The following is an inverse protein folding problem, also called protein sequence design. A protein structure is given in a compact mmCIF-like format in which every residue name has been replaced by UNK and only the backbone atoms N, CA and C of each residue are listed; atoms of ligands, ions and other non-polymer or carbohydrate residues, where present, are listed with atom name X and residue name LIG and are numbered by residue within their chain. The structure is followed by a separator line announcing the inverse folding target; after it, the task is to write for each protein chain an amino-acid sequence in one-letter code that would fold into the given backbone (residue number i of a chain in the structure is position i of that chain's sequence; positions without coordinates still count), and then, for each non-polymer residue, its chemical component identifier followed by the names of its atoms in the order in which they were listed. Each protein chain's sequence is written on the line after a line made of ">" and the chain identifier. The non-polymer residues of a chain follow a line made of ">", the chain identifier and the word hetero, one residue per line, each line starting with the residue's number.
data_IF_815844169157
#
_entry.id   IF_815844169157
#
_cell.length_a   1.000
_cell.length_b   1.000
_cell.length_c   1.000
_cell.angle_alpha   90.00
_cell.angle_beta   90.00
_cell.angle_gamma   90.00
#
_symmetry.space_group_name_H-M   'P 1'
#
loop_
_entity.id
_entity.type
_entity.pdbx_description
1 polymer ?
#
# COMPACT_ATOMS: atom_id res chain seq x y z
N UNK A 1 21.99 -34.38 17.18
CA UNK A 1 22.30 -33.25 17.96
C UNK A 1 20.90 -32.50 18.27
N UNK A 2 20.28 -32.53 18.99
CA UNK A 2 19.04 -31.85 19.10
C UNK A 2 19.15 -30.72 20.60
N UNK A 3 18.60 -29.53 20.07
CA UNK A 3 18.72 -28.32 20.92
C UNK A 3 17.42 -28.61 22.13
N UNK A 4 18.26 -28.65 23.50
CA UNK A 4 17.93 -28.89 24.60
C UNK A 4 16.53 -27.83 25.58
N UNK A 5 16.53 -26.49 24.53
CA UNK A 5 15.30 -25.70 25.11
C UNK A 5 14.35 -25.34 23.89
N UNK A 6 13.89 -26.28 23.11
CA UNK A 6 13.13 -26.00 22.27
C UNK A 6 11.40 -26.86 22.81
N UNK A 7 10.75 -25.54 22.75
CA UNK A 7 9.40 -25.69 22.85
C UNK A 7 8.69 -25.84 21.44
N UNK A 8 8.43 -27.37 21.46
CA UNK A 8 7.77 -27.37 19.87
C UNK A 8 6.69 -26.80 19.79
N UNK A 9 5.97 -25.47 18.86
CA UNK A 9 5.15 -25.18 18.79
C UNK A 9 5.08 -26.06 17.00
N UNK A 10 4.06 -26.72 16.73
CA UNK A 10 3.88 -27.32 15.36
C UNK A 10 2.63 -25.97 14.82
N UNK A 11 3.17 -25.55 14.39
CA UNK A 11 2.44 -24.07 13.87
C UNK A 11 1.75 -24.46 12.33
N UNK A 12 0.97 -25.29 12.39
CA UNK A 12 0.46 -25.54 10.98
C UNK A 12 -0.88 -24.67 10.71
N UNK A 13 -0.37 -23.60 10.89
CA UNK A 13 -1.83 -22.79 9.67
C UNK A 13 -0.78 -21.68 8.42
N UNK A 14 -1.16 -22.13 7.89
CA UNK A 14 -1.04 -21.03 6.79
C UNK A 14 -1.98 -19.62 6.68
N UNK A 15 -0.99 -18.63 7.44
CA UNK A 15 -1.72 -17.58 7.95
C UNK A 15 -2.95 -16.89 6.97
N UNK A 16 -4.08 -17.89 6.96
CA UNK A 16 -5.35 -16.76 6.75
C UNK A 16 -4.90 -15.40 7.00
N UNK A 17 -5.20 -14.44 6.33
CA UNK A 17 -5.13 -13.27 6.90
C UNK A 17 -6.95 -13.25 7.52
N UNK A 18 -6.76 -12.84 8.56
CA UNK A 18 -8.31 -12.73 9.43
C UNK A 18 -9.66 -11.62 8.37
N UNK A 19 -8.70 -10.99 7.96
CA UNK A 19 -9.27 -9.24 7.36
C UNK A 19 -9.08 -9.83 6.14
N UNK A 20 -10.14 -9.30 5.12
CA UNK A 20 -10.12 -9.22 3.45
C UNK A 20 -9.18 -8.36 3.60
N UNK A 21 -8.53 -8.44 2.23
CA UNK A 21 -7.33 -7.65 1.56
C UNK A 21 -7.60 -7.93 -0.04
N UNK A 22 -7.70 -6.25 -0.26
CA UNK A 22 -8.08 -5.69 -1.63
C UNK A 22 -7.03 -4.90 -2.13
N UNK A 23 -6.10 -4.84 -3.58
CA UNK A 23 -5.78 -3.50 -3.57
C UNK A 23 -6.57 -2.92 -4.54
N UNK A 24 -6.01 -1.27 -5.07
CA UNK A 24 -6.52 -0.62 -5.74
C UNK A 24 -5.22 0.12 -6.61
N UNK A 25 -5.46 0.48 -7.52
CA UNK A 25 -4.53 1.01 -8.94
C UNK A 25 -4.47 2.05 -9.13
N UNK A 26 -2.97 3.38 -8.78
CA UNK A 26 -3.25 4.24 -9.28
C UNK A 26 -2.80 4.67 -10.93
N UNK A 27 -3.40 4.96 -11.70
CA UNK A 27 -2.68 4.78 -13.26
C UNK A 27 -1.86 5.78 -13.67
N UNK A 28 -1.70 7.47 -12.78
CA UNK A 28 -0.98 8.16 -13.53
C UNK A 28 0.48 8.23 -12.89
N UNK A 29 1.06 9.08 -13.93
CA UNK A 29 2.46 8.97 -13.46
C UNK A 29 2.60 10.30 -12.25
N UNK A 30 1.85 10.54 -12.00
CA UNK A 30 1.67 11.42 -10.58
C UNK A 30 1.76 10.73 -9.24
N UNK A 31 2.22 11.13 -8.54
CA UNK A 31 1.87 10.41 -6.38
C UNK A 31 0.59 10.97 -6.48
N UNK A 32 -0.50 10.59 -7.15
CA UNK A 32 -1.75 11.08 -6.52
C UNK A 32 -2.59 9.56 -6.59
N UNK A 33 -3.19 9.68 -5.25
CA UNK A 33 -3.87 8.25 -4.48
C UNK A 33 -5.17 8.23 -4.89
N UNK A 34 -5.55 9.85 -5.17
CA UNK A 34 -6.88 10.22 -5.02
C UNK A 34 -8.00 9.45 -5.56
N UNK A 35 -7.87 8.84 -6.65
CA UNK A 35 -8.78 8.06 -7.13
C UNK A 35 -9.18 7.04 -7.12
N UNK A 36 -7.87 6.31 -6.58
CA UNK A 36 -7.80 4.92 -6.40
C UNK A 36 -8.15 4.88 -4.91
N UNK A 37 -7.76 5.18 -3.95
CA UNK A 37 -8.82 5.84 -2.52
C UNK A 37 -10.45 6.20 -2.76
N UNK A 38 -10.59 6.98 -3.33
CA UNK A 38 -12.33 6.97 -3.84
C UNK A 38 -13.04 6.00 -3.96
N UNK A 39 -12.22 5.27 -5.38
CA UNK A 39 -12.67 3.95 -5.83
C UNK A 39 -13.00 3.15 -4.70
N UNK A 40 -12.06 2.68 -3.97
CA UNK A 40 -12.02 1.81 -2.81
C UNK A 40 -13.17 2.56 -1.41
N UNK A 41 -12.69 3.54 -0.99
CA UNK A 41 -14.31 3.75 0.04
C UNK A 41 -15.37 3.63 -0.73
N UNK A 42 -15.88 3.76 -2.17
CA UNK A 42 -17.01 4.23 -2.97
C UNK A 42 -17.41 2.47 -2.75
N UNK A 43 -16.91 1.65 -2.99
CA UNK A 43 -17.11 0.13 -2.78
C UNK A 43 -17.58 -0.78 -1.58
N UNK A 44 -16.51 -0.04 -0.68
CA UNK A 44 -17.42 -0.57 0.74
C UNK A 44 -18.22 0.26 1.22
N UNK A 45 -18.52 1.50 0.80
CA UNK A 45 -19.95 2.23 1.35
C UNK A 45 -21.17 1.46 0.15
N UNK A 46 -21.14 1.20 -0.82
CA UNK A 46 -22.03 0.23 -1.87
C UNK A 46 -22.31 -1.15 -1.28
N UNK A 47 -20.75 -2.01 -0.40
CA UNK A 47 -21.03 -3.09 0.22
C UNK A 47 -22.00 -3.36 1.30
N UNK A 48 -21.45 -1.80 2.23
CA UNK A 48 -22.80 -1.75 3.25
C UNK A 48 -24.06 -1.51 2.81
N UNK A 49 -24.08 -0.62 1.85
CA UNK A 49 -25.50 -0.65 1.15
C UNK A 49 -26.26 -1.63 0.92
N UNK A 50 -25.54 -2.60 0.19
CA UNK A 50 -26.08 -4.15 -0.04
C UNK A 50 -26.76 -4.84 1.11
N UNK A 51 -26.25 -4.82 1.99
CA UNK A 51 -26.87 -5.30 3.19
C UNK A 51 -27.66 -4.40 4.35
N UNK A 52 -27.92 -3.81 3.70
CA UNK A 52 -29.12 -2.83 4.79
C UNK A 52 -30.54 -2.85 3.51
N UNK A 53 -31.75 -2.79 4.16
CA UNK A 53 -32.68 -3.10 3.35
C UNK A 53 -33.71 -1.74 3.35
N UNK A 54 -32.88 -0.89 3.93
CA UNK A 54 -33.23 0.67 3.61
C UNK A 54 -32.01 1.73 3.76
N UNK A 55 -32.21 2.62 3.18
CA UNK A 55 -31.32 3.97 3.31
C UNK A 55 -30.92 4.40 4.51
N UNK A 56 -31.98 4.80 5.26
CA UNK A 56 -31.50 5.27 6.50
C UNK A 56 -30.88 4.65 7.80
N UNK A 57 -31.18 3.27 7.30
CA UNK A 57 -30.33 2.23 8.02
C UNK A 57 -29.05 1.74 7.18
N UNK A 58 -28.71 1.74 6.27
CA UNK A 58 -27.11 2.01 5.36
C UNK A 58 -26.61 2.85 5.78
N UNK A 59 -27.37 4.76 6.06
CA UNK A 59 -26.45 5.65 6.73
C UNK A 59 -25.81 5.45 8.42
N UNK A 60 -27.31 4.87 8.79
CA UNK A 60 -26.94 4.98 10.39
C UNK A 60 -25.84 4.07 10.61
N UNK A 61 -25.27 2.45 9.78
CA UNK A 61 -24.58 1.82 9.87
C UNK A 61 -22.80 2.41 9.22
N UNK A 62 -23.23 2.88 8.21
CA UNK A 62 -21.86 3.92 7.60
C UNK A 62 -21.37 4.91 9.18
N UNK A 63 -22.40 5.57 9.62
CA UNK A 63 -22.03 6.58 10.84
C UNK A 63 -21.18 5.77 11.88
N UNK A 64 -21.28 4.40 11.85
CA UNK A 64 -20.90 3.40 13.73
C UNK A 64 -19.07 3.06 12.91
N UNK A 65 -19.30 2.95 11.62
CA UNK A 65 -17.58 2.35 11.24
C UNK A 65 -16.81 3.21 11.26
N UNK A 66 -15.65 3.03 11.29
CA UNK A 66 -14.44 3.37 11.12
C UNK A 66 -13.21 3.26 10.37
N UNK A 67 -13.02 4.25 9.97
CA UNK A 67 -11.70 3.91 8.70
C UNK A 67 -10.91 5.02 9.09
N UNK A 68 -9.36 4.22 8.66
CA UNK A 68 -8.17 4.98 8.85
C UNK A 68 -7.80 5.15 7.53
N UNK A 69 -6.85 5.93 7.23
CA UNK A 69 -6.20 6.02 6.08
C UNK A 69 -4.74 6.36 6.78
N UNK A 70 -3.65 5.05 5.90
CA UNK A 70 -1.86 5.18 6.77
C UNK A 70 -1.33 5.21 5.92
N UNK A 71 -0.35 5.74 6.46
CA UNK A 71 1.16 6.04 5.85
C UNK A 71 2.36 5.14 5.83
N UNK A 72 3.44 5.31 5.71
CA UNK A 72 4.79 4.78 5.81
C UNK A 72 4.82 6.38 6.75
N UNK A 73 5.07 7.12 6.06
CA UNK A 73 5.38 8.58 6.96
C UNK A 73 4.32 9.68 6.63
N UNK A 74 4.71 10.51 7.33
CA UNK A 74 3.71 11.65 7.54
C UNK A 74 2.95 12.35 5.59
N UNK A 75 4.36 12.36 5.10
CA UNK A 75 4.33 13.20 3.88
C UNK A 75 3.13 12.17 3.07
N UNK A 76 2.90 11.19 2.97
CA UNK A 76 1.81 10.20 2.66
C UNK A 76 0.75 10.65 2.45
N UNK A 77 0.26 11.27 3.18
CA UNK A 77 -1.05 12.05 3.25
C UNK A 77 -1.56 13.06 2.00
N UNK A 78 -0.17 13.33 1.41
CA UNK A 78 -0.17 14.63 0.58
C UNK A 78 -0.05 14.33 -0.87
N UNK A 79 -0.30 12.53 -1.00
CA UNK A 79 -0.77 11.99 -2.28
C UNK A 79 -2.26 11.82 -2.22
N UNK A 80 -2.98 12.30 -1.16
CA UNK A 80 -4.37 12.49 -1.38
C UNK A 80 -4.47 14.47 -2.34
N UNK A 81 -4.67 14.29 -3.08
CA UNK A 81 -5.01 15.84 -3.90
C UNK A 81 -6.19 16.58 -2.94
N UNK A 82 -5.80 17.89 -1.95
CA UNK A 82 -7.20 18.55 -1.43
C UNK A 82 -7.64 19.67 -2.15
N UNK A 83 -6.46 20.08 -3.36
CA UNK A 83 -6.82 21.39 -3.98
C UNK A 83 -8.08 21.03 -4.70
N UNK A 84 -7.67 20.22 -5.76
CA UNK A 84 -8.41 20.12 -7.06
C UNK A 84 -9.30 18.71 -7.26
N UNK A 85 -9.58 18.40 -5.94
CA UNK A 85 -10.66 17.61 -5.41
C UNK A 85 -11.66 17.98 -4.87
N UNK A 86 -13.34 16.87 -5.27
CA UNK A 86 -14.36 17.78 -4.96
C UNK A 86 -15.02 16.48 -3.81
N UNK A 87 -14.03 15.76 -3.49
CA UNK A 87 -14.69 14.50 -2.64
C UNK A 87 -13.79 14.50 -1.30
N UNK A 88 -12.16 14.95 -1.30
CA UNK A 88 -11.63 14.99 -0.25
C UNK A 88 -11.28 16.44 0.18
N UNK A 89 -11.54 16.81 1.54
CA UNK A 89 -10.98 17.66 2.36
C UNK A 89 -10.22 17.56 3.48
N UNK A 90 -8.32 18.10 3.88
CA UNK A 90 -8.33 18.21 4.78
C UNK A 90 -8.32 19.10 5.81
N UNK A 91 -8.71 18.24 7.10
CA UNK A 91 -9.37 19.22 8.20
C UNK A 91 -8.42 19.40 8.95
N UNK A 92 -7.26 18.96 9.32
CA UNK A 92 -6.18 18.99 9.89
C UNK A 92 -4.77 17.61 9.58
N UNK A 93 -3.84 17.39 10.50
CA UNK A 93 -2.86 16.78 9.88
C UNK A 93 -3.29 15.42 9.88
N UNK A 94 -4.55 14.80 10.89
CA UNK A 94 -4.80 13.82 10.82
C UNK A 94 -6.41 13.26 10.09
N UNK A 95 -7.19 14.19 10.54
CA UNK A 95 -8.35 14.50 10.08
C UNK A 95 -8.53 14.62 8.41
N UNK A 96 -9.53 13.73 7.29
CA UNK A 96 -10.04 13.92 6.04
C UNK A 96 -11.45 13.61 5.99
N UNK A 97 -12.19 14.45 5.53
CA UNK A 97 -13.21 14.45 5.39
C UNK A 97 -13.44 13.69 3.66
N UNK A 98 -13.99 12.68 3.76
CA UNK A 98 -14.66 12.19 2.48
C UNK A 98 -16.12 12.40 2.03
N UNK A 99 -16.65 12.96 1.20
CA UNK A 99 -17.85 13.06 0.67
C UNK A 99 -17.90 12.54 -0.52
N UNK A 100 -19.32 11.84 -0.34
CA UNK A 100 -19.72 10.49 -1.16
C UNK A 100 -20.98 11.09 -2.35
N UNK A 101 -21.68 10.84 -3.15
CA UNK A 101 -22.04 11.49 -4.32
C UNK A 101 -23.46 12.09 -3.70
N UNK A 102 -24.21 11.15 -3.32
CA UNK A 102 -25.16 11.94 -2.61
C UNK A 102 -25.27 12.50 -1.22
N UNK A 103 -24.08 13.30 -1.08
CA UNK A 103 -24.25 14.27 0.55
C UNK A 103 -23.72 13.05 1.37
N UNK A 104 -23.86 11.83 1.58
CA UNK A 104 -23.34 11.30 2.58
C UNK A 104 -21.39 11.67 3.26
N UNK A 105 -21.17 11.87 4.23
CA UNK A 105 -19.73 12.51 4.61
C UNK A 105 -19.15 11.57 5.48
N UNK A 106 -18.37 11.19 5.23
CA UNK A 106 -17.31 10.03 6.20
C UNK A 106 -16.13 10.98 6.66
N UNK A 107 -15.70 10.45 8.24
CA UNK A 107 -14.17 10.95 8.64
C UNK A 107 -13.22 10.25 8.62
N UNK A 108 -12.25 9.88 8.00
CA UNK A 108 -10.76 9.26 7.54
C UNK A 108 -9.54 9.93 8.64
N UNK A 109 -9.20 8.80 9.47
CA UNK A 109 -8.28 9.13 10.20
C UNK A 109 -6.64 8.51 9.67
N UNK A 110 -6.00 9.67 9.49
CA UNK A 110 -4.33 9.94 8.90
C UNK A 110 -3.82 9.28 9.80
N UNK A 111 -2.83 8.51 9.97
CA UNK A 111 -2.02 7.78 10.90
C UNK A 111 -0.62 7.29 10.00
N UNK A 112 0.46 7.49 10.46
CA UNK A 112 1.53 6.74 10.42
C UNK A 112 1.29 5.24 11.29
N UNK A 113 2.09 4.44 9.76
CA UNK A 113 1.64 2.85 10.82
C UNK A 113 1.95 2.40 12.09
N UNK A 114 3.28 3.23 12.48
CA UNK A 114 4.11 3.70 13.52
C UNK A 114 2.94 4.07 14.52
N UNK A 115 2.45 5.30 14.13
CA UNK A 115 1.28 5.62 15.23
C UNK A 115 0.06 4.91 15.93
N UNK A 116 -0.21 4.00 14.63
CA UNK A 116 -1.51 3.15 14.25
C UNK A 116 -1.31 2.13 15.23
N UNK A 117 0.40 1.63 16.02
CA UNK A 117 0.03 0.51 16.66
C UNK A 117 -0.74 0.54 18.23
N UNK A 118 -1.52 -0.63 18.20
CA UNK A 118 -2.52 -0.52 19.33
C UNK A 118 -3.74 -0.18 19.35
N UNK A 119 -3.88 0.81 17.86
CA UNK A 119 -5.21 1.01 17.14
C UNK A 119 -5.92 0.36 16.15
N UNK A 120 -7.00 0.21 16.02
CA UNK A 120 -7.74 -0.74 15.22
C UNK A 120 -9.25 -0.22 14.83
N UNK A 121 -9.80 0.11 13.11
CA UNK A 121 -10.63 0.48 12.57
C UNK A 121 -11.03 -0.82 11.61
N UNK A 122 -12.36 -0.16 11.75
CA UNK A 122 -12.98 -1.14 10.75
C UNK A 122 -12.54 -1.59 9.34
N UNK A 123 -12.17 -0.38 8.62
CA UNK A 123 -11.88 -0.36 7.54
C UNK A 123 -10.39 0.51 7.37
N UNK A 124 -9.47 0.10 6.60
CA UNK A 124 -7.67 0.47 6.77
C UNK A 124 -7.42 0.61 5.26
N UNK A 125 -7.35 1.96 4.89
CA UNK A 125 -6.26 1.97 3.51
C UNK A 125 -5.13 2.62 3.58
N UNK A 126 -3.94 1.36 2.60
CA UNK A 126 -2.76 1.68 3.20
C UNK A 126 -2.38 2.90 1.79
N UNK A 127 -1.77 4.00 1.92
CA UNK A 127 -1.65 4.52 0.90
C UNK A 127 -0.24 4.13 0.88
N UNK A 128 0.68 4.75 -0.74
CA UNK A 128 1.99 4.43 -1.18
C UNK A 128 2.54 3.48 -1.25
N UNK A 129 1.95 1.88 -1.40
CA UNK A 129 2.22 0.49 -1.26
C UNK A 129 2.92 0.46 -2.95
N UNK A 130 3.57 1.19 -3.12
CA UNK A 130 4.79 1.28 -3.94
C UNK A 130 6.11 1.04 -3.94
N UNK A 131 6.79 0.73 -4.81
CA UNK A 131 8.34 0.52 -4.68
C UNK A 131 8.87 1.74 -4.79
N UNK A 132 10.06 1.48 -4.53
CA UNK A 132 11.21 2.71 -4.22
C UNK A 132 11.57 3.43 -3.22
N UNK A 133 12.21 4.02 -3.14
CA UNK A 133 13.51 4.85 -2.14
C UNK A 133 12.00 4.76 -0.47
N UNK A 134 11.37 5.74 -1.41
CA UNK A 134 10.20 6.49 -0.15
C UNK A 134 8.91 5.66 -0.01
N UNK A 135 8.82 4.26 -0.91
CA UNK A 135 7.53 3.42 -0.99
C UNK A 135 7.45 2.52 0.07
N UNK A 136 6.84 1.63 0.54
CA UNK A 136 6.57 0.74 1.50
C UNK A 136 6.45 -0.50 0.70
N UNK A 137 7.73 -1.52 0.83
CA UNK A 137 8.70 -1.10 2.28
C UNK A 137 9.34 0.49 1.67
N UNK A 138 10.21 0.60 2.41
CA UNK A 138 10.90 2.28 2.95
C UNK A 138 12.46 1.31 2.52
N UNK A 139 13.28 1.88 1.32
CA UNK A 139 14.39 1.20 0.95
C UNK A 139 15.66 2.51 1.50
N UNK A 140 15.16 3.28 2.53
CA UNK A 140 16.16 4.23 3.47
C UNK A 140 17.12 3.36 4.01
N UNK A 141 17.94 3.19 3.68
CA UNK A 141 18.99 1.90 4.91
C UNK A 141 18.83 2.72 6.46
N UNK A 142 18.10 1.58 7.40
CA UNK A 142 19.03 2.03 8.45
C UNK A 142 20.29 2.13 8.61
N UNK A 143 20.81 3.28 9.80
CA UNK A 143 22.26 3.46 10.08
C UNK A 143 23.17 1.98 10.12
N UNK A 144 24.70 1.93 9.21
CA UNK A 144 25.03 0.91 9.24
C UNK A 144 25.77 0.33 10.72
N UNK A 145 25.63 1.45 11.19
CA UNK A 145 26.04 0.68 13.12
C UNK A 145 24.56 -0.22 13.35
N UNK A 146 23.43 -0.42 13.10
CA UNK A 146 22.34 -1.09 13.26
C UNK A 146 22.43 -2.31 12.49
N UNK A 147 23.00 -2.17 11.34
CA UNK A 147 23.41 -3.72 10.77
C UNK A 147 24.47 -4.53 11.30
N UNK A 148 25.05 -4.48 12.25
CA UNK A 148 25.96 -5.24 12.68
C UNK A 148 25.31 -5.95 13.87
N UNK A 149 24.53 -5.92 14.40
CA UNK A 149 23.44 -6.18 15.95
C UNK A 149 22.88 -7.42 15.44
N UNK A 150 22.03 -6.82 13.97
CA UNK A 150 20.98 -7.64 13.34
C UNK A 150 21.32 -8.46 12.54
N UNK A 151 22.85 -8.90 12.43
CA UNK A 151 23.84 -10.68 11.85
C UNK A 151 23.10 -11.22 12.06
N UNK A 152 22.63 -11.86 13.47
CA UNK A 152 22.05 -12.95 13.94
C UNK A 152 21.21 -13.36 13.43
N UNK A 153 19.56 -12.30 14.02
CA UNK A 153 18.22 -12.58 13.71
C UNK A 153 17.37 -12.84 12.24
N UNK A 154 17.33 -12.23 11.51
CA UNK A 154 16.68 -12.20 9.89
C UNK A 154 17.49 -12.09 9.23
N UNK A 155 17.87 -13.32 8.10
CA UNK A 155 17.84 -12.74 7.06
C UNK A 155 17.31 -12.86 5.39
N UNK A 156 15.86 -12.40 5.56
CA UNK A 156 14.95 -11.79 4.99
C UNK A 156 14.77 -10.75 4.67
N UNK A 157 14.39 -10.58 3.43
CA UNK A 157 14.85 -9.10 2.53
C UNK A 157 13.56 -7.98 3.24
N UNK A 158 14.27 -6.78 3.57
CA UNK A 158 12.93 -5.85 4.30
C UNK A 158 12.13 -6.49 5.52
N UNK A 159 12.64 -7.61 6.50
CA UNK A 159 12.05 -8.22 7.29
C UNK A 159 11.39 -7.34 8.50
N UNK A 160 11.94 -5.86 8.49
CA UNK A 160 11.24 -5.22 9.70
C UNK A 160 10.30 -4.22 9.03
N UNK A 161 10.30 -4.08 7.65
CA UNK A 161 9.43 -3.33 7.00
C UNK A 161 8.08 -4.19 6.46
N UNK A 162 8.24 -5.30 5.83
CA UNK A 162 7.42 -6.89 5.82
C UNK A 162 6.76 -6.72 7.18
N UNK A 163 7.00 -6.44 8.69
CA UNK A 163 6.10 -7.10 9.55
C UNK A 163 5.66 -5.71 9.95
N UNK A 164 6.05 -4.60 9.48
CA UNK A 164 5.25 -3.06 9.77
C UNK A 164 4.67 -3.36 8.43
N UNK A 165 4.56 -3.64 7.26
CA UNK A 165 2.71 -3.52 6.49
C UNK A 165 2.05 -4.82 6.74
N UNK A 166 2.63 -5.72 7.53
CA UNK A 166 1.80 -6.95 8.17
C UNK A 166 1.02 -6.05 9.79
N UNK A 167 1.49 -5.40 10.37
CA UNK A 167 0.84 -4.26 11.03
C UNK A 167 0.01 -3.50 10.52
N UNK A 168 0.32 -2.86 9.30
CA UNK A 168 -0.76 -2.28 8.59
C UNK A 168 -1.82 -3.02 8.75
N UNK A 169 -1.94 -3.94 7.82
CA UNK A 169 -2.84 -4.72 7.50
C UNK A 169 -3.42 -5.13 8.72
N UNK A 170 -3.19 -5.80 9.57
CA UNK A 170 -3.78 -6.46 10.91
C UNK A 170 -4.63 -5.19 11.66
N UNK A 171 -4.53 -3.71 11.45
CA UNK A 171 -5.30 -2.82 11.70
C UNK A 171 -6.50 -2.58 11.82
N UNK A 172 -6.63 -3.40 10.26
CA UNK A 172 -8.70 -3.42 9.86
C UNK A 172 -9.18 -4.64 10.40
N UNK A 173 -10.53 -4.54 10.91
CA UNK A 173 -10.85 -5.32 11.74
C UNK A 173 -11.99 -6.08 10.49
N UNK A 174 -12.32 -5.40 9.43
CA UNK A 174 -12.90 -5.88 8.47
C UNK A 174 -12.45 -5.98 7.28
N UNK A 175 -11.97 -4.90 6.67
CA UNK A 175 -11.24 -4.71 5.22
C UNK A 175 -9.85 -3.82 5.31
N UNK A 176 -9.01 -4.44 4.88
CA UNK A 176 -8.22 -3.79 4.00
C UNK A 176 -7.48 -3.49 2.83
N UNK A 177 -7.16 -2.31 2.53
CA UNK A 177 -7.26 -1.71 1.25
C UNK A 177 -5.73 -1.48 0.99
N UNK A 178 -5.13 -1.89 -0.17
CA UNK A 178 -3.66 -1.00 -0.47
C UNK A 178 -3.65 -0.51 -1.33
N UNK A 179 -2.91 0.90 -1.20
CA UNK A 179 -3.28 1.73 -2.66
C UNK A 179 -1.83 1.82 -3.36
N UNK A 180 -1.74 1.34 -4.54
CA UNK A 180 -0.60 1.07 -4.96
C UNK A 180 -0.67 2.08 -6.51
N UNK A 181 0.68 2.06 -7.10
CA UNK A 181 0.66 2.52 -8.22
C UNK A 181 1.05 1.34 -9.67
N UNK A 182 0.29 1.17 -10.81
CA UNK A 182 0.20 -0.09 -11.37
C UNK A 182 1.61 -0.12 -11.93
N UNK A 183 2.30 0.89 -12.01
CA UNK A 183 3.90 0.75 -12.43
C UNK A 183 4.90 0.84 -11.58
N UNK A 184 4.46 0.81 -10.21
CA UNK A 184 5.76 1.22 -9.55
C UNK A 184 4.91 -0.01 -8.24
N UNK A 185 4.74 -1.06 -8.34
CA UNK A 185 3.40 -1.81 -7.26
C UNK A 185 4.79 -2.20 -6.52
N UNK A 186 4.21 -1.93 -4.73
CA UNK A 186 5.29 -2.41 -3.56
C UNK A 186 5.63 -4.06 -4.10
N UNK A 187 6.83 -4.48 -4.34
CA UNK A 187 6.84 -6.67 -3.66
C UNK A 187 5.47 -6.72 -2.67
N UNK A 188 5.83 -6.41 -1.78
CA UNK A 188 4.58 -6.75 -0.82
C UNK A 188 3.11 -6.77 -1.43
N UNK A 189 2.41 -5.89 -2.09
CA UNK A 189 1.26 -6.32 -2.62
C UNK A 189 1.30 -7.13 -3.70
N UNK A 190 2.40 -7.17 -4.77
CA UNK A 190 2.78 -8.78 -5.76
C UNK A 190 2.34 -9.63 -4.53
N UNK A 191 3.13 -9.80 -3.79
CA UNK A 191 3.25 -11.01 -2.89
C UNK A 191 1.99 -11.58 -2.32
N UNK A 192 1.58 -10.62 -1.92
CA UNK A 192 -0.16 -10.58 -1.64
C UNK A 192 -1.51 -11.28 -2.93
N UNK A 193 -0.93 -10.51 -3.66
CA UNK A 193 -2.01 -10.86 -4.96
C UNK A 193 -1.28 -12.22 -6.21
N UNK A 194 -0.12 -12.56 -5.81
CA UNK A 194 0.28 -13.46 -6.32
C UNK A 194 0.41 -14.78 -5.16
N UNK A 195 0.16 -15.04 -4.03
CA UNK A 195 -0.87 -15.86 -2.72
C UNK A 195 0.61 -16.47 -2.74
N UNK A 196 2.07 -16.20 -3.01
CA UNK A 196 3.33 -16.65 -3.27
C UNK A 196 4.09 -15.27 -3.55
N UNK A 197 5.37 -15.57 -2.79
CA UNK A 197 6.61 -14.47 -3.17
C UNK A 197 7.12 -14.30 -4.08
N UNK A 198 7.04 -13.31 -4.83
CA UNK A 198 7.26 -13.55 -6.17
C UNK A 198 8.61 -12.96 -6.49
N UNK A 199 9.51 -14.28 -7.54
CA UNK A 199 10.71 -14.10 -7.64
C UNK A 199 11.09 -12.15 -7.99
N UNK A 200 12.43 -11.40 -6.87
CA UNK A 200 13.31 -10.74 -7.29
C UNK A 200 13.38 -9.83 -8.20
N UNK A 201 12.41 -8.56 -8.26
CA UNK A 201 12.68 -7.47 -9.47
C UNK A 201 13.95 -7.69 -9.35
N UNK A 202 14.39 -7.34 -10.30
CA UNK A 202 15.84 -6.99 -11.55
C UNK A 202 15.63 -5.72 -10.91
N UNK A 203 17.26 -5.04 -10.55
CA UNK A 203 17.33 -3.95 -9.53
C UNK A 203 18.12 -2.92 -10.59
N UNK A 204 17.36 -1.86 -10.94
CA UNK A 204 18.11 -0.76 -11.99
C UNK A 204 20.05 -0.84 -11.53
N UNK A 205 20.76 -1.28 -12.84
CA UNK A 205 22.39 -1.39 -12.74
C UNK A 205 22.76 0.36 -12.31
N UNK A 206 22.21 1.04 -13.27
CA UNK A 206 22.21 2.55 -12.43
C UNK A 206 22.12 3.10 -11.00
N UNK A 207 20.95 2.94 -10.74
CA UNK A 207 20.75 3.50 -9.32
C UNK A 207 20.85 2.60 -8.22
N UNK A 208 20.75 1.46 -8.80
CA UNK A 208 20.79 -0.01 -7.59
C UNK A 208 19.86 0.24 -6.65
N UNK A 209 18.72 0.86 -6.33
CA UNK A 209 17.45 1.41 -5.79
C UNK A 209 15.82 0.82 -6.84
N UNK A 210 16.34 1.42 -7.66
CA UNK A 210 14.80 1.78 -8.56
C UNK A 210 14.65 -0.33 -9.28
N UNK A 211 13.42 -0.23 -9.57
CA UNK A 211 13.70 -1.21 -9.78
C UNK A 211 13.40 -1.71 -11.45
N UNK A 212 13.86 -2.24 -12.19
CA UNK A 212 13.29 -2.49 -14.06
C UNK A 212 11.63 -2.97 -14.27
N UNK A 213 11.55 -2.21 -14.88
CA UNK A 213 9.89 -2.18 -15.08
C UNK A 213 10.22 -2.31 -17.03
N UNK A 214 9.60 -3.44 -17.22
CA UNK A 214 9.23 -3.58 -18.76
C UNK A 214 8.05 -2.90 -19.16
N UNK A 215 8.88 -1.50 -19.79
CA UNK A 215 7.90 -1.02 -20.77
C UNK A 215 7.67 -1.44 -22.33
N UNK A 216 6.15 -1.56 -22.87
CA UNK A 216 6.31 -2.32 -23.98
C UNK A 216 4.95 -1.82 -25.04
N UNK A 217 4.76 -1.68 -26.10
CA UNK A 217 3.71 -1.33 -27.05
C UNK A 217 3.19 -0.97 -28.60
N UNK A 218 2.87 -0.40 -28.88
CA UNK A 218 3.28 -0.78 -30.53
C UNK A 218 3.20 0.48 -31.00
N UNK A 219 3.97 1.26 -32.31
CA UNK A 219 4.40 2.62 -32.81
C UNK A 219 3.08 2.76 -33.72
N UNK A 220 2.93 3.78 -33.87
CA UNK A 220 2.38 4.66 -35.02
C UNK A 220 2.74 4.35 -36.50
N UNK A 221 3.43 3.20 -36.61
CA UNK A 221 3.82 2.70 -38.03
C UNK A 221 3.69 1.40 -37.76
N UNK A 222 3.19 0.65 -36.54
CA UNK A 222 2.45 -1.01 -36.49
C UNK A 222 3.86 -1.33 -35.70
N UNK A 223 5.00 -1.28 -35.88
CA UNK A 223 6.08 -1.85 -34.82
C UNK A 223 6.15 -1.95 -33.52
N UNK A 224 5.84 -2.94 -32.82
CA UNK A 224 6.23 -3.18 -31.75
C UNK A 224 7.70 -2.78 -31.06
N UNK A 225 7.20 -2.07 -29.74
CA UNK A 225 8.44 -1.84 -29.09
C UNK A 225 8.38 -2.41 -27.58
N UNK A 226 9.69 -2.64 -27.02
CA UNK A 226 9.84 -2.87 -25.63
C UNK A 226 11.18 -2.75 -25.28
N UNK A 227 11.25 -1.81 -23.89
CA UNK A 227 12.25 -1.43 -23.16
C UNK A 227 12.04 -2.04 -22.23
N UNK A 228 12.98 -1.95 -20.83
CA UNK A 228 13.06 -1.69 -19.57
C UNK A 228 13.31 -0.57 -19.35
N UNK A 229 13.04 0.04 -18.49
CA UNK A 229 13.37 1.15 -17.85
C UNK A 229 13.13 1.47 -15.75
N UNK A 230 14.01 2.11 -15.65
CA UNK A 230 14.06 2.35 -14.24
C UNK A 230 12.91 2.81 -13.48
N UNK A 231 12.02 2.21 -12.63
CA UNK A 231 11.24 2.98 -11.69
C UNK A 231 11.53 4.28 -11.12
N UNK A 232 12.91 4.63 -10.73
CA UNK A 232 13.27 5.91 -10.09
C UNK A 232 13.23 7.02 -11.72
N UNK A 233 12.79 7.43 -12.61
CA UNK A 233 12.74 7.64 -13.75
C UNK A 233 11.83 9.17 -13.43
N UNK A 234 10.82 8.85 -12.99
CA UNK A 234 9.76 9.63 -12.85
C UNK A 234 10.43 11.14 -11.60
N UNK A 235 10.29 10.03 -10.33
CA UNK A 235 10.54 10.58 -8.75
C UNK A 235 12.05 11.16 -8.36
N UNK A 236 13.01 10.22 -9.48
CA UNK A 236 14.77 11.09 -9.42
C UNK A 236 15.64 11.27 -10.22
N UNK A 237 14.90 10.96 -11.74
CA UNK A 237 15.43 11.71 -12.97
C UNK A 237 16.67 10.27 -13.60
N UNK A 238 16.39 9.10 -13.18
CA UNK A 238 17.21 8.09 -12.99
C UNK A 238 16.78 7.69 -14.47
N UNK A 239 17.51 7.87 -15.52
CA UNK A 239 17.24 7.91 -17.17
C UNK A 239 17.53 6.48 -17.76
N UNK A 240 17.21 5.33 -16.94
CA UNK A 240 18.10 3.94 -17.22
C UNK A 240 17.25 3.75 -18.15
N UNK A 241 17.28 2.82 -19.06
CA UNK A 241 16.77 2.32 -20.25
C UNK A 241 17.81 1.35 -21.17
N UNK A 242 16.96 0.21 -21.11
CA UNK A 242 17.26 -0.84 -21.94
C UNK A 242 16.45 -1.52 -22.96
N UNK A 243 16.51 -1.12 -24.94
CA UNK A 243 15.66 -1.45 -25.64
C UNK A 243 15.92 -2.98 -25.47
N UNK A 244 14.76 -3.83 -26.06
CA UNK A 244 14.71 -5.75 -25.80
C UNK A 244 13.74 -5.84 -27.45
#
# INVERSE_FOLDING_TARGET
>A
MKNPNQIEKTLSTPLRLKTDVKTYYSRDESNDDSLALKEAIDEIIEEIREKCDDEARSIAMLSTKSFFVLGRYNFDIDRINFENNSHFAKIDSETIKYQYSDGVTISLKFLTVHRSKGLEADFVFILNCNSGKIGFPSEIADDPVLGLILKSSDNYENSEERRLFYVALSRAKEKAVCISNSNFTSKFVLELEEGKPSSVSKKCPRCKSGDLILKQGTSANGHNWAFESCSNYAAYNCDYKEWK
#
